data_IF_378505999283
#
_entry.id   IF_378505999283
#
_cell.length_a   1.000
_cell.length_b   1.000
_cell.length_c   1.000
_cell.angle_alpha   90.00
_cell.angle_beta   90.00
_cell.angle_gamma   90.00
#
_symmetry.space_group_name_H-M   'P 1'
#
loop_
_entity.id
_entity.type
_entity.pdbx_description
1 polymer ?
#
# COMPACT_ATOMS: atom_id res chain seq x y z
N UNK A 1 1.92 17.52 16.80
CA UNK A 1 2.35 15.77 17.27
C UNK A 1 0.73 15.44 16.98
N UNK A 2 0.89 14.78 15.51
CA UNK A 2 -0.39 14.22 15.52
C UNK A 2 -0.97 12.72 16.28
N UNK A 3 -1.75 12.91 16.77
CA UNK A 3 -1.79 11.58 17.51
C UNK A 3 -1.97 10.19 17.15
N UNK A 4 -0.94 9.68 17.46
CA UNK A 4 -1.15 7.80 16.62
C UNK A 4 -2.60 7.56 17.38
N UNK A 5 -2.75 7.06 16.27
CA UNK A 5 -4.41 6.19 16.53
C UNK A 5 -3.93 5.03 16.53
N UNK A 6 -4.66 4.24 17.25
CA UNK A 6 -4.51 2.99 17.67
C UNK A 6 -5.51 2.20 16.41
N UNK A 7 -4.92 0.90 15.63
CA UNK A 7 -5.69 0.04 15.15
C UNK A 7 -6.84 -0.44 15.68
N UNK A 8 -6.77 -0.45 16.91
CA UNK A 8 -7.54 -1.22 18.60
C UNK A 8 -8.89 0.11 18.55
N UNK A 9 -8.45 1.06 18.11
CA UNK A 9 -9.85 2.12 18.22
C UNK A 9 -10.79 2.54 16.88
N UNK A 10 -10.51 1.58 15.28
CA UNK A 10 -11.37 1.57 14.75
C UNK A 10 -12.41 0.66 15.14
N UNK A 11 -13.43 1.44 14.63
CA UNK A 11 -14.64 0.49 14.53
C UNK A 11 -14.85 -0.81 13.53
N UNK A 12 -15.54 -1.74 13.95
CA UNK A 12 -15.11 -3.03 13.42
C UNK A 12 -14.93 -4.25 14.25
N UNK A 13 -15.53 -5.33 13.82
CA UNK A 13 -14.96 -6.44 14.70
C UNK A 13 -13.70 -7.46 13.90
N UNK A 14 -13.70 -7.21 12.62
CA UNK A 14 -12.93 -7.91 11.95
C UNK A 14 -12.04 -6.97 10.96
N UNK A 15 -11.02 -7.57 10.85
CA UNK A 15 -10.02 -6.40 10.28
C UNK A 15 -10.74 -5.95 8.85
N UNK A 16 -11.64 -6.98 8.06
CA UNK A 16 -12.01 -6.00 7.33
C UNK A 16 -12.95 -5.30 6.98
N UNK A 17 -13.51 -5.11 8.32
CA UNK A 17 -14.52 -4.34 8.41
C UNK A 17 -13.99 -2.57 8.64
N UNK A 18 -12.89 -2.76 9.97
CA UNK A 18 -12.13 -2.06 10.33
C UNK A 18 -11.13 -1.01 9.11
N UNK A 19 -10.84 -1.69 8.27
CA UNK A 19 -10.28 -1.61 6.95
C UNK A 19 -10.97 -0.85 5.77
N UNK A 20 -12.47 -1.55 5.83
CA UNK A 20 -13.66 -1.03 5.19
C UNK A 20 -13.71 0.82 5.58
N UNK A 21 -13.73 0.72 7.04
CA UNK A 21 -13.92 2.16 7.86
C UNK A 21 -12.59 3.26 7.47
N UNK A 22 -11.76 2.82 7.31
CA UNK A 22 -10.51 3.42 6.65
C UNK A 22 -10.15 3.82 5.13
N UNK A 23 -11.52 2.98 4.67
CA UNK A 23 -11.84 3.25 3.29
C UNK A 23 -11.12 2.28 2.43
N UNK A 24 -10.74 1.16 2.94
CA UNK A 24 -9.59 0.35 2.17
C UNK A 24 -10.65 -1.15 2.26
N UNK A 25 -11.14 -1.47 0.81
CA UNK A 25 -11.62 -2.63 0.14
C UNK A 25 -11.51 -3.40 -1.15
N UNK A 26 -11.46 -4.87 -1.12
CA UNK A 26 -11.06 -5.73 -1.70
C UNK A 26 -11.43 -5.52 -3.32
N UNK A 27 -10.80 -5.46 -4.23
CA UNK A 27 -11.28 -4.97 -5.63
C UNK A 27 -11.44 -3.33 -5.78
N UNK A 28 -11.44 -2.52 -4.69
CA UNK A 28 -11.07 -1.22 -4.82
C UNK A 28 -9.89 -0.60 -5.36
N UNK A 29 -9.84 0.75 -5.75
CA UNK A 29 -8.06 0.93 -6.08
C UNK A 29 -8.06 2.29 -4.95
N UNK A 30 -6.51 2.84 -4.39
CA UNK A 30 -6.20 3.92 -3.29
C UNK A 30 -4.78 4.27 -4.03
N UNK A 31 -4.52 5.23 -3.64
CA UNK A 31 -3.23 6.21 -3.75
C UNK A 31 -2.66 5.55 -3.42
N UNK A 32 -1.45 5.56 -3.68
CA UNK A 32 -0.32 4.76 -2.71
C UNK A 32 0.02 5.50 -1.87
N UNK A 33 0.31 6.82 -1.54
CA UNK A 33 0.54 7.64 -0.60
C UNK A 33 -0.56 7.98 0.75
N UNK A 34 -2.00 7.83 0.40
CA UNK A 34 -3.06 7.36 0.82
C UNK A 34 -2.69 6.15 1.73
N UNK A 35 -2.71 4.63 1.25
CA UNK A 35 -2.31 3.90 2.13
C UNK A 35 -0.53 3.46 3.00
N UNK A 36 -0.03 4.51 2.55
CA UNK A 36 1.54 5.37 3.48
C UNK A 36 1.10 6.01 4.34
N UNK A 37 -0.10 6.74 4.37
CA UNK A 37 -0.72 7.41 5.81
C UNK A 37 -1.32 6.62 6.53
N UNK A 38 -2.30 5.32 6.25
CA UNK A 38 -2.50 4.91 6.62
C UNK A 38 -2.03 3.52 7.00
N UNK A 39 -0.80 2.89 6.78
CA UNK A 39 -0.08 2.26 7.60
C UNK A 39 0.98 2.88 9.08
N UNK A 40 1.34 4.18 8.87
CA UNK A 40 2.17 4.68 9.67
C UNK A 40 0.99 5.23 10.61
N UNK A 41 0.11 5.67 10.10
CA UNK A 41 -1.28 6.14 10.91
C UNK A 41 -1.90 5.19 12.46
N UNK A 42 -1.82 3.97 11.77
CA UNK A 42 -2.67 2.55 12.78
C UNK A 42 -1.57 1.71 12.71
N UNK A 43 -0.57 1.68 11.85
CA UNK A 43 0.66 0.67 12.43
C UNK A 43 -0.05 -0.69 11.43
N UNK A 44 -0.18 -0.85 10.48
CA UNK A 44 -0.79 -1.56 8.87
C UNK A 44 0.30 -1.97 8.51
N UNK A 45 0.48 -2.93 7.84
CA UNK A 45 1.38 -2.84 6.60
C UNK A 45 0.97 -3.02 4.94
N UNK A 46 1.02 -1.73 4.90
CA UNK A 46 0.70 -1.49 3.21
C UNK A 46 1.63 -2.24 2.44
N UNK A 47 2.04 -3.69 1.58
CA UNK A 47 2.64 -4.11 1.08
C UNK A 47 1.73 -4.15 -0.45
N UNK A 48 3.01 -3.74 -1.68
CA UNK A 48 2.53 -3.51 -2.59
C UNK A 48 3.23 -4.68 -3.15
N UNK A 49 2.57 -5.45 -4.44
CA UNK A 49 3.20 -6.15 -5.29
C UNK A 49 3.07 -6.17 -6.37
N UNK A 50 4.30 -6.71 -7.21
CA UNK A 50 4.95 -6.18 -8.36
C UNK A 50 4.30 -7.33 -9.41
N UNK A 51 4.36 -8.54 -9.20
CA UNK A 51 3.70 -9.71 -9.61
C UNK A 51 2.26 -9.78 -8.97
N UNK A 52 1.53 -10.10 -10.10
CA UNK A 52 0.02 -9.90 -10.11
C UNK A 52 -0.80 -11.87 -9.81
N UNK A 53 0.53 -12.43 -10.38
CA UNK A 53 0.24 -14.22 -9.57
C UNK A 53 0.34 -14.10 -8.23
N UNK A 54 1.46 -13.99 -7.94
CA UNK A 54 1.58 -13.61 -6.08
C UNK A 54 1.28 -12.89 -5.59
N UNK A 55 0.31 -11.97 -6.07
CA UNK A 55 -0.70 -10.78 -5.15
C UNK A 55 -1.06 -11.32 -5.37
N UNK A 56 -2.11 -12.72 -5.45
CA UNK A 56 -3.45 -13.70 -5.88
C UNK A 56 -3.41 -14.42 -5.40
N UNK A 57 -2.19 -15.55 -5.34
CA UNK A 57 -2.73 -16.81 -5.06
C UNK A 57 -1.38 -16.79 -3.74
N UNK A 58 -0.69 -16.10 -2.94
CA UNK A 58 0.12 -16.42 -1.82
C UNK A 58 -0.42 -15.80 -0.75
N UNK A 59 -0.05 -15.90 0.47
CA UNK A 59 0.14 -14.99 1.87
C UNK A 59 0.76 -14.32 2.11
N UNK A 60 0.50 -12.66 2.51
CA UNK A 60 2.50 -11.77 2.73
C UNK A 60 2.63 -12.78 4.00
N UNK A 61 2.55 -13.47 4.77
CA UNK A 61 3.22 -14.24 5.75
C UNK A 61 3.71 -15.30 4.95
N UNK A 62 3.41 -16.25 4.29
CA UNK A 62 4.07 -16.96 3.51
C UNK A 62 5.78 -16.51 2.30
N UNK A 63 5.20 -15.40 1.74
CA UNK A 63 6.01 -14.72 1.04
C UNK A 63 7.13 -14.31 1.44
N UNK A 64 6.81 -13.75 3.00
CA UNK A 64 7.76 -12.90 3.79
C UNK A 64 9.18 -14.12 4.08
N UNK A 65 8.57 -15.40 3.83
CA UNK A 65 9.49 -16.38 4.22
C UNK A 65 10.09 -17.04 3.40
N UNK A 66 9.27 -17.05 2.02
CA UNK A 66 10.37 -17.45 0.94
C UNK A 66 11.05 -17.01 0.35
N UNK A 67 11.07 -15.54 0.51
CA UNK A 67 12.31 -14.19 0.47
C UNK A 67 12.81 -13.79 1.37
N UNK A 68 12.57 -15.08 2.92
CA UNK A 68 13.34 -13.98 3.94
C UNK A 68 14.97 -14.19 3.61
N UNK A 69 15.65 -14.31 2.88
CA UNK A 69 17.00 -14.12 2.45
C UNK A 69 17.29 -13.18 1.57
N UNK A 70 16.55 -12.48 1.04
CA UNK A 70 16.38 -11.55 -0.19
C UNK A 70 16.24 -9.91 0.40
N UNK A 71 17.00 -8.94 0.13
CA UNK A 71 16.88 -7.79 0.20
C UNK A 71 15.59 -7.65 0.20
N UNK A 72 15.08 -6.46 0.91
CA UNK A 72 13.60 -5.74 0.97
C UNK A 72 13.29 -5.39 -0.31
N UNK A 73 14.47 -4.38 -1.14
CA UNK A 73 14.45 -4.24 -2.47
C UNK A 73 14.65 -5.35 -3.91
N UNK A 74 15.12 -6.42 -3.30
CA UNK A 74 14.90 -7.25 -4.37
C UNK A 74 13.92 -8.55 -4.14
N UNK A 75 13.63 -8.00 -3.11
CA UNK A 75 11.80 -9.09 -3.32
C UNK A 75 11.00 -8.69 -4.50
N UNK A 76 9.91 -9.40 -5.59
CA UNK A 76 8.31 -9.01 -5.97
C UNK A 76 7.52 -8.54 -5.28
N UNK A 77 7.88 -7.73 -3.83
CA UNK A 77 6.82 -6.93 -3.12
C UNK A 77 7.86 -6.14 -2.28
N UNK A 78 7.33 -4.85 -1.83
CA UNK A 78 7.76 -4.30 -1.22
C UNK A 78 6.66 -3.46 -0.11
N UNK A 79 6.72 -2.69 1.21
CA UNK A 79 6.09 -2.32 1.87
C UNK A 79 6.13 -0.77 1.39
N UNK A 80 4.69 -0.42 1.10
CA UNK A 80 4.19 1.52 0.39
C UNK A 80 4.69 2.56 1.01
N UNK A 81 5.92 2.60 2.44
CA UNK A 81 6.67 3.51 3.32
C UNK A 81 7.80 3.29 2.04
N UNK A 82 8.24 1.89 2.33
CA UNK A 82 9.55 1.34 1.77
C UNK A 82 9.54 1.96 0.32
N UNK A 83 9.15 1.73 -0.84
CA UNK A 83 8.67 2.62 -1.73
C UNK A 83 8.93 3.96 -1.56
N UNK A 84 8.26 4.44 -1.44
CA UNK A 84 7.75 6.02 -1.91
C UNK A 84 8.82 6.84 -0.86
N UNK A 85 9.58 6.20 0.02
CA UNK A 85 11.33 6.21 0.72
C UNK A 85 12.34 5.93 -0.17
N UNK A 86 12.16 5.35 -0.82
CA UNK A 86 13.24 4.26 -2.30
C UNK A 86 13.04 5.60 -3.39
N UNK A 87 11.90 5.64 -3.77
CA UNK A 87 11.63 6.77 -5.12
C UNK A 87 12.01 8.37 -4.62
N UNK A 88 11.73 8.32 -3.50
CA UNK A 88 12.13 9.92 -3.02
C UNK A 88 13.77 10.10 -3.07
N UNK A 89 14.61 9.13 -2.32
CA UNK A 89 15.73 8.67 -2.57
C UNK A 89 16.69 8.80 -3.99
N UNK A 90 16.08 8.10 -4.28
CA UNK A 90 16.68 8.12 -5.72
C UNK A 90 16.01 9.67 -6.90
N UNK A 91 15.10 9.97 -6.49
CA UNK A 91 14.47 10.84 -7.41
C UNK A 91 13.82 12.07 -6.37
N UNK A 92 14.64 12.95 -5.88
CA UNK A 92 13.65 14.18 -5.02
C UNK A 92 12.73 14.75 -5.71
N UNK A 93 12.35 14.52 -6.70
CA UNK A 93 11.01 15.10 -7.46
C UNK A 93 9.34 13.94 -7.68
N UNK A 94 9.97 12.38 -6.64
CA UNK A 94 8.89 11.77 -6.54
C UNK A 94 7.95 12.27 -6.16
N UNK A 95 7.86 12.19 -4.84
CA UNK A 95 6.73 12.74 -4.12
C UNK A 95 5.60 13.90 -4.89
N UNK A 96 6.45 14.84 -5.82
CA UNK A 96 5.83 15.78 -6.32
C UNK A 96 5.02 14.84 -7.12
N UNK A 97 5.52 14.06 -7.71
CA UNK A 97 4.84 13.54 -8.88
C UNK A 97 4.25 12.57 -8.89
N UNK A 98 3.89 12.53 -7.76
CA UNK A 98 3.06 10.94 -7.13
C UNK A 98 1.75 12.29 -6.94
N UNK A 99 1.78 13.08 -6.55
CA UNK A 99 0.74 14.46 -6.44
C UNK A 99 0.10 14.56 -7.95
N UNK A 100 0.89 14.69 -8.75
CA UNK A 100 0.67 15.19 -10.40
C UNK A 100 -0.03 13.75 -11.13
N UNK A 101 0.86 12.83 -10.68
CA UNK A 101 0.34 11.34 -11.36
C UNK A 101 -0.16 10.35 -10.06
N UNK A 102 -1.20 10.18 -9.65
CA UNK A 102 -1.69 9.10 -8.23
C UNK A 102 -1.72 8.10 -8.82
N UNK A 103 -0.38 7.13 -8.21
CA UNK A 103 -0.54 5.48 -8.21
C UNK A 103 -1.71 5.14 -7.57
N UNK A 104 -2.51 4.54 -8.22
CA UNK A 104 -3.79 3.66 -7.93
C UNK A 104 -3.51 2.21 -7.72
N UNK A 105 -3.40 2.31 -6.51
CA UNK A 105 -3.23 0.93 -5.97
C UNK A 105 -4.28 -0.61 -5.97
N UNK A 106 -4.18 -1.56 -6.79
CA UNK A 106 -5.47 -2.54 -6.76
C UNK A 106 -5.42 -3.00 -5.60
N UNK A 107 -6.03 -3.25 -4.64
CA UNK A 107 -6.36 -3.55 -3.15
C UNK A 107 -6.61 -5.20 -3.62
N UNK A 108 -5.67 -6.52 -3.55
CA UNK A 108 -5.94 -7.66 -3.82
C UNK A 108 -6.52 -8.49 -2.38
N UNK A 109 -6.18 -8.09 -1.07
CA UNK A 109 -6.63 -8.48 0.16
C UNK A 109 -6.14 -7.73 1.11
N UNK A 110 -7.20 -7.60 2.36
CA UNK A 110 -7.07 -7.09 3.87
C UNK A 110 -7.07 -8.24 4.53
N UNK A 111 -6.35 -8.43 5.46
CA UNK A 111 -5.69 -9.97 6.71
C UNK A 111 -4.67 -9.65 7.89
N UNK A 112 -4.71 -10.90 8.03
CA UNK A 112 -4.11 -10.62 9.66
C UNK A 112 -2.54 -11.58 8.98
N UNK A 113 -1.29 -11.13 9.59
CA UNK A 113 -0.31 -12.20 10.15
C UNK A 113 -0.03 -12.06 11.26
N UNK A 114 0.89 -12.81 12.09
CA UNK A 114 1.80 -13.00 13.01
C UNK A 114 2.98 -13.38 13.00
N UNK A 115 3.84 -12.17 14.25
CA UNK A 115 5.00 -12.00 13.93
C UNK A 115 5.16 -12.64 15.72
N UNK A 116 5.11 -13.62 15.60
CA UNK A 116 5.26 -14.37 17.31
C UNK A 116 4.04 -14.54 18.13
N UNK A 117 4.09 -13.23 19.00
CA UNK A 117 2.41 -12.66 19.82
C UNK A 117 2.02 -11.91 19.16
N UNK A 118 2.57 -10.96 18.41
CA UNK A 118 1.53 -9.75 17.55
C UNK A 118 0.75 -9.97 16.22
N UNK A 119 -0.15 -9.80 16.64
CA UNK A 119 -1.26 -9.74 15.43
C UNK A 119 -0.87 -8.52 14.58
N UNK A 120 -0.76 -8.61 13.56
CA UNK A 120 -0.53 -7.22 12.60
C UNK A 120 -1.14 -7.34 11.45
N UNK A 121 -2.12 -6.31 11.24
CA UNK A 121 -3.06 -5.90 10.28
C UNK A 121 -2.03 -5.97 8.94
N UNK A 122 -2.83 -6.27 7.50
CA UNK A 122 -1.98 -5.89 6.67
C UNK A 122 -2.95 -5.94 5.08
N UNK A 123 -2.41 -5.30 4.18
CA UNK A 123 -3.21 -4.60 3.00
C UNK A 123 -2.19 -5.17 2.16
N UNK A 124 -2.36 -6.11 0.61
CA UNK A 124 -2.02 -6.80 -0.16
C UNK A 124 -2.47 -5.19 -1.81
N UNK A 125 -2.05 -4.91 -2.05
CA UNK A 125 -2.19 -4.29 -3.30
C UNK A 125 -0.86 -4.64 -4.48
N UNK A 126 -2.02 -4.61 -5.51
CA UNK A 126 -1.34 -4.92 -6.89
C UNK A 126 -0.99 -3.96 -7.26
N UNK A 127 0.48 -3.30 -7.72
CA UNK A 127 0.98 -2.16 -8.24
C UNK A 127 0.02 -2.51 -9.94
N UNK A 128 -0.06 -0.92 -10.52
CA UNK A 128 -1.08 -0.49 -11.53
C UNK A 128 0.72 -0.93 -12.76
N UNK A 129 -0.02 -1.60 -13.72
CA UNK A 129 1.23 -1.65 -14.84
C UNK A 129 1.14 -0.26 -15.32
N UNK A 130 2.67 -0.21 -16.19
CA UNK A 130 3.03 1.09 -16.62
C UNK A 130 2.16 1.37 -18.16
N UNK A 131 1.48 0.41 -18.77
CA UNK A 131 0.26 0.59 -19.66
C UNK A 131 -0.83 1.08 -19.14
N UNK A 132 -1.42 1.08 -17.78
CA UNK A 132 -2.46 1.42 -16.88
C UNK A 132 -2.35 2.70 -16.33
N UNK A 133 -0.74 2.91 -16.74
CA UNK A 133 -0.73 4.67 -16.48
C UNK A 133 -0.98 5.57 -17.48
N UNK A 134 -2.19 6.10 -17.70
CA UNK A 134 -2.87 7.21 -18.79
C UNK A 134 -1.84 7.88 -18.62
N UNK A 135 -0.70 8.47 -19.00
CA UNK A 135 0.31 9.28 -19.23
C UNK A 135 -0.38 10.24 -20.01
N UNK A 136 -0.86 9.84 -20.22
CA UNK A 136 -1.91 11.04 -21.86
C UNK A 136 -2.96 11.60 -21.03
N UNK A 137 -3.33 11.26 -19.82
CA UNK A 137 -4.65 12.12 -19.18
C UNK A 137 -4.44 12.91 -18.39
N UNK A 138 -5.03 14.09 -19.49
CA UNK A 138 -4.96 15.49 -18.58
C UNK A 138 -5.24 15.44 -17.35
N UNK A 139 -4.53 16.32 -16.47
CA UNK A 139 -4.75 16.39 -14.95
C UNK A 139 -6.40 17.31 -15.09
N UNK A 140 -6.97 16.75 -14.21
CA UNK A 140 -7.99 17.19 -13.73
C UNK A 140 -7.84 18.62 -13.21
N UNK A 141 -7.59 19.80 -13.30
CA UNK A 141 -8.04 21.28 -13.34
C UNK A 141 -7.10 21.64 -12.71
N UNK A 142 -6.42 22.81 -13.86
CA UNK A 142 -6.14 24.00 -13.26
C UNK A 142 -6.73 25.02 -14.56
N UNK A 143 -7.69 25.29 -14.45
CA UNK A 143 -8.36 26.58 -15.52
C UNK A 143 -8.55 27.65 -14.60
N UNK A 144 -6.91 28.44 -14.11
CA UNK A 144 -7.75 29.96 -13.71
C UNK A 144 -7.80 30.46 -14.88
N UNK A 145 -9.17 30.65 -15.16
CA UNK A 145 -9.37 32.09 -15.89
C UNK A 145 -8.99 33.71 -15.42
#
# INVERSE_FOLDING_TARGET
>A
MKKKQSWNDIAGDSVAEKMKTLGITVGKKIDVRKLGEIADTFGIEAVLYFEKELAKTSTYEADLKDFAGDDEFNRPFILANSFIKFGSKEDPTFPSRLIEFPMMISITEVSERHDGSRVIPYIKGLMPFLDEFDVDAEPEGTFIK
#
